data_IF_341124500080
#
_entry.id   IF_341124500080
#
_cell.length_a   1.000
_cell.length_b   1.000
_cell.length_c   1.000
_cell.angle_alpha   90.00
_cell.angle_beta   90.00
_cell.angle_gamma   90.00
#
_symmetry.space_group_name_H-M   'P 1'
#
loop_
_entity.id
_entity.type
_entity.pdbx_description
1 polymer ?
#
# COMPACT_ATOMS: atom_id res chain seq x y z
N UNK A 1 24.42 48.34 28.29
CA UNK A 1 24.07 47.66 28.90
C UNK A 1 23.19 46.87 27.71
N UNK A 2 23.36 45.99 27.23
CA UNK A 2 22.78 44.20 27.71
C UNK A 2 21.34 44.46 26.30
N UNK A 3 21.62 43.23 25.55
CA UNK A 3 21.09 42.51 24.09
C UNK A 3 19.42 42.24 24.58
N UNK A 4 19.16 42.09 23.16
CA UNK A 4 17.85 41.16 22.51
C UNK A 4 17.03 41.39 21.71
N UNK A 5 17.42 41.93 19.86
CA UNK A 5 17.48 39.91 19.71
C UNK A 5 15.76 39.80 19.63
N UNK A 6 14.76 40.10 18.57
CA UNK A 6 14.09 38.70 17.79
C UNK A 6 13.96 38.77 16.34
N UNK A 7 14.50 38.32 15.76
CA UNK A 7 14.56 38.36 14.14
C UNK A 7 13.71 37.17 13.91
N UNK A 8 12.98 37.45 12.80
CA UNK A 8 12.58 36.04 12.02
C UNK A 8 10.97 35.63 12.17
N UNK A 9 10.48 36.32 11.66
CA UNK A 9 9.17 35.84 10.87
C UNK A 9 9.06 35.51 9.89
N UNK A 10 10.08 34.20 9.24
CA UNK A 10 9.58 33.76 7.77
C UNK A 10 10.11 31.93 7.64
N UNK A 11 8.81 31.51 7.21
CA UNK A 11 8.14 30.12 7.33
C UNK A 11 7.38 29.15 7.09
N UNK A 12 6.23 29.63 6.46
CA UNK A 12 4.86 29.33 6.23
C UNK A 12 4.64 29.31 4.96
N UNK A 13 4.74 28.91 4.16
CA UNK A 13 4.52 29.00 2.42
C UNK A 13 5.10 28.40 1.53
N UNK A 14 5.32 27.13 1.98
CA UNK A 14 6.15 25.98 0.75
C UNK A 14 5.80 24.52 0.25
N UNK A 15 4.33 24.18 1.21
CA UNK A 15 3.85 23.00 1.22
C UNK A 15 2.81 23.20 -0.10
N UNK A 16 1.97 24.09 -0.41
CA UNK A 16 1.05 24.07 -1.17
C UNK A 16 1.34 24.00 -2.92
N UNK A 17 2.46 24.58 -3.43
CA UNK A 17 2.25 24.94 -4.17
C UNK A 17 3.07 24.12 -5.38
N UNK A 18 3.97 22.63 -4.74
CA UNK A 18 4.45 21.81 -5.51
C UNK A 18 3.51 20.84 -6.25
N UNK A 19 1.70 20.96 -5.23
CA UNK A 19 1.17 20.09 -5.98
C UNK A 19 -0.08 20.64 -6.73
N UNK A 20 0.25 21.58 -7.50
CA UNK A 20 -0.55 22.68 -8.27
C UNK A 20 0.40 22.84 -9.20
N UNK A 21 1.51 22.52 -9.17
CA UNK A 21 2.38 22.70 -10.85
C UNK A 21 2.47 20.81 -11.13
N UNK A 22 1.76 20.61 -11.07
CA UNK A 22 2.07 18.89 -11.67
C UNK A 22 0.74 18.60 -12.24
N UNK A 23 -0.01 19.55 -11.87
CA UNK A 23 -1.57 19.70 -13.20
C UNK A 23 -1.40 20.35 -14.32
N UNK A 24 -0.57 21.17 -13.80
CA UNK A 24 -0.64 22.43 -15.12
C UNK A 24 -0.26 22.21 -16.58
N UNK A 25 0.46 20.81 -16.60
CA UNK A 25 1.31 20.81 -18.10
C UNK A 25 0.63 19.34 -18.42
N UNK A 26 -0.89 18.94 -18.39
CA UNK A 26 -1.89 18.15 -19.11
C UNK A 26 -2.86 18.19 -20.16
N UNK A 27 -2.89 20.01 -20.58
CA UNK A 27 -3.88 20.55 -21.41
C UNK A 27 -3.68 20.69 -22.78
N UNK A 28 -2.04 20.72 -23.02
CA UNK A 28 -1.83 21.53 -24.53
C UNK A 28 -0.98 20.55 -25.46
N UNK A 29 -0.92 19.47 -24.91
CA UNK A 29 -0.39 18.28 -25.91
C UNK A 29 -0.86 17.86 -26.95
N UNK A 30 -0.63 18.15 -28.27
CA UNK A 30 -1.24 17.94 -29.50
C UNK A 30 -0.87 16.53 -29.98
N UNK A 31 -2.55 16.18 -30.53
CA UNK A 31 -2.39 14.27 -30.45
C UNK A 31 -0.92 14.17 -31.75
N UNK A 32 -0.32 12.92 -31.23
CA UNK A 32 0.60 12.15 -32.18
C UNK A 32 0.14 11.94 -33.90
N UNK A 33 0.82 11.85 -34.68
CA UNK A 33 0.28 11.38 -35.92
C UNK A 33 0.47 10.08 -35.64
N UNK A 34 -1.07 9.54 -35.93
CA UNK A 34 -1.62 8.14 -36.70
C UNK A 34 0.13 7.80 -37.28
N UNK A 35 0.63 6.80 -36.44
CA UNK A 35 1.64 5.73 -37.25
C UNK A 35 1.03 4.37 -37.72
N UNK A 36 1.01 4.80 -38.85
CA UNK A 36 0.57 3.36 -39.98
C UNK A 36 1.71 2.44 -39.67
N UNK A 37 1.25 1.42 -38.60
CA UNK A 37 1.86 -0.01 -38.53
C UNK A 37 2.20 -0.52 -40.15
N UNK A 38 3.78 -0.67 -40.04
CA UNK A 38 4.51 -1.64 -40.82
C UNK A 38 4.36 -2.94 -40.07
N UNK A 39 3.80 -3.62 -40.74
CA UNK A 39 3.67 -5.27 -40.38
C UNK A 39 5.40 -5.51 -39.71
N UNK A 40 5.16 -5.90 -38.48
CA UNK A 40 6.45 -6.18 -37.73
C UNK A 40 6.99 -8.30 -38.02
N UNK A 41 7.68 -8.26 -39.01
CA UNK A 41 7.93 -9.91 -38.81
C UNK A 41 7.47 -10.64 -37.56
N UNK A 42 7.34 -11.13 -37.00
CA UNK A 42 7.50 -12.10 -35.80
C UNK A 42 8.36 -13.16 -35.61
N UNK A 43 9.38 -12.10 -34.86
CA UNK A 43 10.29 -12.37 -34.36
C UNK A 43 9.93 -13.31 -33.26
N UNK A 44 9.96 -14.59 -33.14
CA UNK A 44 9.55 -15.69 -32.25
C UNK A 44 10.96 -15.58 -30.93
N UNK A 45 10.00 -14.74 -29.96
CA UNK A 45 10.81 -14.46 -28.69
C UNK A 45 10.79 -16.04 -28.06
N UNK A 46 11.94 -15.79 -27.28
CA UNK A 46 11.53 -17.51 -26.20
C UNK A 46 10.73 -16.93 -25.00
N UNK A 47 9.99 -17.97 -24.95
CA UNK A 47 8.89 -16.61 -24.09
C UNK A 47 9.74 -17.17 -22.51
N UNK A 48 10.47 -15.91 -21.91
CA UNK A 48 10.29 -15.20 -20.76
C UNK A 48 10.79 -16.34 -19.68
N UNK A 49 11.96 -16.50 -19.40
CA UNK A 49 12.47 -17.15 -18.59
C UNK A 49 11.58 -17.36 -16.91
N UNK A 50 10.94 -16.13 -16.98
CA UNK A 50 10.95 -15.37 -15.63
C UNK A 50 9.44 -16.48 -14.84
N UNK A 51 8.68 -16.91 -15.68
CA UNK A 51 7.59 -17.87 -16.04
C UNK A 51 8.31 -19.14 -15.61
N UNK A 52 9.00 -19.57 -15.86
CA UNK A 52 9.79 -21.35 -15.72
C UNK A 52 9.89 -21.49 -14.38
N UNK A 53 9.88 -20.33 -13.33
CA UNK A 53 10.42 -19.94 -11.73
C UNK A 53 8.65 -20.58 -11.28
N UNK A 54 7.50 -20.29 -11.60
CA UNK A 54 6.13 -19.66 -11.06
C UNK A 54 5.71 -21.11 -11.73
N UNK A 55 5.96 -21.58 -13.08
CA UNK A 55 5.24 -23.14 -13.68
C UNK A 55 6.53 -23.50 -14.65
N UNK A 56 6.96 -24.88 -13.65
CA UNK A 56 8.02 -25.45 -14.30
C UNK A 56 7.11 -26.51 -16.01
N UNK A 57 7.63 -26.69 -17.31
CA UNK A 57 6.96 -26.55 -18.07
C UNK A 57 6.23 -28.14 -18.37
N UNK A 58 6.45 -28.74 -17.42
CA UNK A 58 5.84 -30.26 -18.31
C UNK A 58 4.93 -30.96 -17.12
N UNK A 59 4.49 -30.44 -15.83
CA UNK A 59 3.95 -30.93 -14.89
C UNK A 59 2.56 -30.03 -14.38
N UNK A 60 2.84 -28.86 -14.73
CA UNK A 60 1.47 -27.73 -14.79
C UNK A 60 1.05 -27.12 -15.90
N UNK A 61 0.98 -28.56 -17.70
CA UNK A 61 0.94 -27.89 -18.47
C UNK A 61 -0.79 -27.57 -18.45
N UNK A 62 -1.48 -26.39 -18.83
CA UNK A 62 -3.22 -26.71 -17.90
C UNK A 62 -3.70 -27.54 -18.26
N UNK A 63 -4.27 -28.60 -17.40
CA UNK A 63 -5.25 -29.46 -18.37
C UNK A 63 -6.40 -28.65 -18.62
N UNK A 64 -6.48 -29.66 -20.84
CA UNK A 64 -7.87 -28.89 -21.55
C UNK A 64 -8.31 -28.72 -20.61
N UNK A 65 -9.32 -27.58 -20.84
CA UNK A 65 -10.59 -27.65 -19.91
C UNK A 65 -11.22 -28.94 -20.41
N UNK A 66 -11.56 -29.56 -19.19
CA UNK A 66 -12.81 -30.62 -19.16
C UNK A 66 -13.68 -29.71 -20.08
N UNK A 67 -14.40 -30.14 -20.87
CA UNK A 67 -15.50 -30.01 -21.55
C UNK A 67 -16.65 -29.57 -20.78
N UNK A 68 -16.80 -28.08 -20.36
CA UNK A 68 -17.57 -27.34 -19.08
C UNK A 68 -19.19 -28.11 -19.51
N UNK A 69 -19.70 -28.60 -18.42
CA UNK A 69 -20.58 -29.21 -18.75
C UNK A 69 -21.97 -28.48 -18.90
N UNK A 70 -21.91 -26.67 -19.01
CA UNK A 70 -22.62 -25.84 -19.00
C UNK A 70 -21.33 -24.91 -20.26
N UNK A 71 -22.48 -24.43 -20.83
CA UNK A 71 -22.02 -22.98 -21.80
C UNK A 71 -20.82 -22.04 -20.57
N UNK A 72 -20.32 -21.56 -21.01
CA UNK A 72 -19.45 -20.19 -19.99
C UNK A 72 -20.34 -19.53 -19.53
N UNK A 73 -21.36 -18.44 -20.12
CA UNK A 73 -22.24 -17.50 -19.90
C UNK A 73 -22.96 -18.18 -18.63
N UNK A 74 -23.69 -19.41 -18.77
CA UNK A 74 -24.14 -20.15 -17.36
C UNK A 74 -23.32 -19.92 -16.50
N UNK A 75 -22.36 -20.86 -16.88
CA UNK A 75 -21.55 -21.14 -15.55
C UNK A 75 -21.10 -19.66 -15.03
N UNK A 76 -20.83 -18.49 -15.43
CA UNK A 76 -20.99 -17.32 -15.17
C UNK A 76 -22.06 -16.78 -14.06
N UNK A 77 -22.96 -16.88 -14.59
CA UNK A 77 -24.09 -16.54 -14.22
C UNK A 77 -24.37 -17.25 -12.78
N UNK A 78 -24.27 -18.75 -12.73
CA UNK A 78 -24.40 -19.36 -11.89
C UNK A 78 -23.22 -19.16 -10.46
N UNK A 79 -22.27 -18.58 -10.80
CA UNK A 79 -20.62 -18.43 -10.24
C UNK A 79 -20.99 -17.26 -9.07
N UNK A 80 -22.13 -15.83 -9.70
CA UNK A 80 -22.09 -14.85 -9.65
C UNK A 80 -23.18 -14.78 -8.11
N UNK A 81 -24.11 -15.75 -8.26
CA UNK A 81 -25.34 -16.14 -7.50
C UNK A 81 -24.71 -16.87 -6.21
N UNK A 82 -23.88 -17.74 -6.71
CA UNK A 82 -23.93 -18.74 -5.70
C UNK A 82 -22.58 -19.08 -5.01
N UNK A 83 -21.43 -18.37 -5.68
CA UNK A 83 -19.73 -18.56 -5.68
C UNK A 83 -19.27 -19.70 -6.60
N UNK A 84 -18.30 -19.76 -7.15
CA UNK A 84 -17.61 -20.59 -7.62
C UNK A 84 -16.98 -21.66 -6.10
N UNK A 85 -17.49 -23.24 -6.96
CA UNK A 85 -16.71 -23.71 -5.39
C UNK A 85 -15.43 -24.01 -5.60
N UNK A 86 -14.45 -24.02 -6.49
CA UNK A 86 -13.20 -23.88 -6.37
C UNK A 86 -12.38 -22.38 -6.01
N UNK A 87 -13.34 -21.55 -5.85
CA UNK A 87 -12.92 -20.25 -5.35
C UNK A 87 -12.52 -20.21 -3.33
N UNK A 88 -11.68 -20.17 -3.05
CA UNK A 88 -11.23 -20.54 -1.54
C UNK A 88 -12.19 -19.25 -0.67
N UNK A 89 -12.61 -19.95 0.48
CA UNK A 89 -13.35 -18.93 1.52
C UNK A 89 -12.89 -17.26 1.80
N UNK A 90 -13.78 -16.57 1.54
CA UNK A 90 -12.85 -15.42 1.74
C UNK A 90 -13.12 -15.33 3.60
N UNK A 91 -12.36 -15.26 4.40
CA UNK A 91 -12.23 -15.24 5.39
C UNK A 91 -12.31 -13.80 5.65
N UNK A 92 -13.05 -12.87 6.63
CA UNK A 92 -13.30 -11.55 6.72
C UNK A 92 -12.43 -11.87 8.20
N UNK A 93 -11.56 -11.05 8.31
CA UNK A 93 -10.96 -10.57 9.92
C UNK A 93 -12.53 -10.09 10.40
N UNK A 94 -13.02 -10.36 11.71
CA UNK A 94 -13.84 -10.14 12.48
C UNK A 94 -13.88 -8.77 13.03
N UNK A 95 -12.36 -8.18 13.25
CA UNK A 95 -11.90 -6.73 13.46
C UNK A 95 -12.24 -5.65 12.31
N UNK A 96 -13.50 -5.77 11.75
CA UNK A 96 -13.83 -4.78 10.92
C UNK A 96 -14.26 -3.48 11.55
N UNK A 97 -13.20 -2.61 11.11
CA UNK A 97 -13.95 -1.08 11.40
C UNK A 97 -14.96 -0.68 11.69
N UNK A 98 -15.64 -0.36 12.92
CA UNK A 98 -16.22 0.27 13.35
C UNK A 98 -17.44 1.37 12.32
N UNK A 99 -18.45 0.15 11.05
CA UNK A 99 -18.83 1.55 9.93
C UNK A 99 -19.86 2.28 10.67
N UNK A 100 -19.66 3.59 9.72
CA UNK A 100 -20.84 4.77 10.29
C UNK A 100 -21.71 4.35 10.99
N UNK A 101 -22.54 4.76 11.71
CA UNK A 101 -24.31 4.72 11.84
C UNK A 101 -24.98 4.97 11.18
N UNK A 102 -25.77 4.25 10.15
CA UNK A 102 -27.33 5.46 9.67
C UNK A 102 -27.46 6.85 10.03
N UNK A 103 -27.44 7.63 11.00
CA UNK A 103 -27.57 8.66 11.29
C UNK A 103 -25.78 9.39 10.96
N UNK A 104 -25.25 9.01 11.07
CA UNK A 104 -23.94 9.35 10.82
C UNK A 104 -23.83 9.97 9.35
N UNK A 105 -23.97 9.02 8.36
CA UNK A 105 -24.10 8.98 7.26
C UNK A 105 -25.31 10.06 6.71
N UNK A 106 -26.09 10.19 7.35
CA UNK A 106 -27.16 11.65 7.13
C UNK A 106 -26.78 12.72 7.37
N UNK A 107 -25.80 13.12 8.13
CA UNK A 107 -25.35 14.41 8.68
C UNK A 107 -23.68 14.21 8.30
N UNK A 108 -23.15 15.77 7.26
CA UNK A 108 -21.73 15.69 7.14
C UNK A 108 -20.88 16.00 8.08
N UNK A 109 -21.45 16.83 9.39
CA UNK A 109 -21.03 17.05 10.55
C UNK A 109 -21.02 15.35 11.42
N UNK A 110 -21.24 15.10 11.84
CA UNK A 110 -21.51 13.22 12.00
C UNK A 110 -20.76 12.23 11.45
N UNK A 111 -20.69 12.38 10.50
CA UNK A 111 -19.81 11.95 9.28
C UNK A 111 -18.63 12.26 9.84
N UNK A 112 -17.38 13.18 10.04
CA UNK A 112 -16.43 14.46 10.35
C UNK A 112 -15.95 13.57 11.36
N UNK A 113 -16.99 13.87 12.44
CA UNK A 113 -16.87 12.86 13.92
C UNK A 113 -16.22 11.65 13.62
N UNK A 114 -16.96 11.02 12.99
CA UNK A 114 -16.58 9.52 12.50
C UNK A 114 -15.49 9.54 11.87
N UNK A 115 -14.91 9.66 10.80
CA UNK A 115 -13.74 9.41 10.12
C UNK A 115 -12.73 10.33 11.35
N UNK A 116 -12.44 11.25 11.82
CA UNK A 116 -11.82 12.16 12.89
C UNK A 116 -11.57 10.56 14.09
N UNK A 117 -12.56 9.87 14.87
CA UNK A 117 -12.26 8.40 15.59
C UNK A 117 -11.56 7.29 14.78
N UNK A 118 -11.98 7.19 13.54
CA UNK A 118 -11.13 6.14 12.59
C UNK A 118 -9.96 6.24 12.15
N UNK A 119 -9.31 7.56 12.15
CA UNK A 119 -8.51 8.12 11.68
C UNK A 119 -6.93 7.82 13.17
N UNK A 120 -7.68 8.40 14.16
CA UNK A 120 -7.11 8.13 15.34
C UNK A 120 -6.97 6.73 15.73
N UNK A 121 -7.69 5.91 15.35
CA UNK A 121 -7.88 4.71 15.98
C UNK A 121 -6.67 3.57 14.80
N UNK A 122 -6.91 3.72 13.37
CA UNK A 122 -5.67 3.52 12.86
C UNK A 122 -4.58 4.08 13.44
N UNK A 123 -3.96 5.69 13.45
CA UNK A 123 -2.86 5.97 13.83
C UNK A 123 -2.46 4.98 15.41
N UNK A 124 -3.24 4.40 16.31
CA UNK A 124 -3.22 4.40 17.36
C UNK A 124 -2.33 2.64 17.16
N UNK A 125 -3.58 2.15 16.09
CA UNK A 125 -3.03 0.57 16.18
C UNK A 125 -1.71 0.50 14.87
N UNK A 126 -1.29 1.27 14.31
CA UNK A 126 -0.07 1.51 14.16
C UNK A 126 1.02 1.49 15.13
N UNK A 127 0.97 2.58 15.88
CA UNK A 127 1.76 2.56 16.99
C UNK A 127 1.85 1.89 18.35
N UNK A 128 0.68 0.62 18.35
CA UNK A 128 0.68 -0.27 19.09
C UNK A 128 1.80 -1.53 18.33
N UNK A 129 1.44 -1.63 17.33
CA UNK A 129 2.41 -2.57 16.39
C UNK A 129 3.76 -2.28 16.43
N UNK A 130 4.54 -1.17 15.87
CA UNK A 130 5.51 -0.75 15.61
C UNK A 130 7.07 -1.69 17.09
N UNK A 131 6.63 -2.06 17.78
CA UNK A 131 7.29 -2.67 19.35
C UNK A 131 7.59 -3.75 18.66
N UNK A 132 7.02 -4.20 18.00
CA UNK A 132 7.16 -5.67 17.56
C UNK A 132 7.32 -5.74 16.79
N UNK A 133 7.21 -4.85 15.14
CA UNK A 133 7.68 -5.23 14.55
C UNK A 133 9.33 -4.45 14.47
N UNK A 134 9.84 -3.50 15.45
CA UNK A 134 11.29 -3.45 15.45
C UNK A 134 11.89 -4.37 16.22
N UNK A 135 11.21 -5.07 17.19
CA UNK A 135 12.01 -6.65 17.43
C UNK A 135 12.51 -7.21 16.84
N UNK A 136 11.19 -7.57 15.46
CA UNK A 136 11.20 -8.56 14.28
C UNK A 136 12.23 -8.13 13.53
N UNK A 137 12.64 -6.70 13.32
CA UNK A 137 13.66 -5.92 12.34
C UNK A 137 15.17 -6.57 13.09
N UNK A 138 15.57 -5.87 14.45
CA UNK A 138 16.57 -6.25 14.86
C UNK A 138 17.03 -7.77 14.76
N UNK A 139 16.23 -8.82 15.15
CA UNK A 139 16.24 -9.64 15.27
C UNK A 139 16.90 -10.26 13.48
N UNK A 140 16.34 -9.98 12.29
CA UNK A 140 16.52 -9.88 10.74
C UNK A 140 17.72 -9.33 10.48
N UNK A 141 18.06 -7.98 10.85
CA UNK A 141 19.31 -7.60 11.10
C UNK A 141 20.97 -8.41 11.69
N UNK A 142 20.86 -8.90 13.03
CA UNK A 142 21.32 -9.67 13.53
C UNK A 142 22.19 -11.39 12.96
N UNK A 143 20.42 -11.88 12.51
CA UNK A 143 20.93 -13.05 11.50
C UNK A 143 21.28 -13.06 9.91
N UNK A 144 20.84 -11.73 9.69
CA UNK A 144 21.60 -11.25 8.26
C UNK A 144 23.40 -10.95 8.39
N UNK A 145 23.67 -10.00 9.68
CA UNK A 145 25.38 -10.02 10.06
C UNK A 145 25.44 -11.10 10.20
N UNK A 146 24.97 -12.27 10.80
CA UNK A 146 25.75 -13.75 10.73
C UNK A 146 26.22 -14.58 9.44
N UNK A 147 24.35 -14.72 8.69
CA UNK A 147 24.82 -15.00 7.13
C UNK A 147 25.83 -13.96 5.89
N UNK A 148 26.32 -12.89 6.34
CA UNK A 148 27.28 -12.70 5.59
C UNK A 148 26.39 -11.53 4.49
N UNK A 149 25.23 -10.92 4.79
CA UNK A 149 24.46 -10.27 3.86
C UNK A 149 25.41 -8.82 3.72
N UNK A 150 25.66 -8.47 2.14
CA UNK A 150 26.12 -7.48 1.82
C UNK A 150 25.42 -5.85 2.97
N UNK A 151 26.80 -5.40 3.64
CA UNK A 151 26.42 -4.15 4.20
C UNK A 151 25.31 -3.27 3.91
N UNK A 152 25.27 -2.78 2.83
CA UNK A 152 24.33 -1.42 2.12
C UNK A 152 22.87 -2.04 2.58
N UNK A 153 22.72 -3.80 2.38
CA UNK A 153 21.39 -4.09 2.86
C UNK A 153 21.14 -3.91 4.07
N UNK A 154 22.43 -4.41 4.94
CA UNK A 154 21.63 -3.88 6.68
C UNK A 154 21.67 -2.88 6.96
N UNK A 155 22.27 -1.72 6.34
CA UNK A 155 22.51 -0.44 6.82
C UNK A 155 21.23 0.22 6.23
N UNK A 156 20.67 -0.27 4.94
CA UNK A 156 18.85 -0.17 4.73
C UNK A 156 17.89 -0.14 6.25
N UNK A 157 18.09 -1.97 6.47
CA UNK A 157 16.70 -2.13 7.15
C UNK A 157 17.47 -1.35 8.59
N UNK A 158 18.55 -1.26 8.98
CA UNK A 158 19.13 -0.50 9.88
C UNK A 158 18.29 1.13 9.94
N UNK A 159 18.40 1.59 9.22
CA UNK A 159 17.62 3.54 8.69
C UNK A 159 15.94 2.62 8.62
N UNK A 160 15.46 1.41 8.29
CA UNK A 160 14.29 1.66 8.88
C UNK A 160 13.91 1.83 9.85
N UNK A 161 14.53 0.93 10.99
CA UNK A 161 14.41 0.98 12.35
C UNK A 161 14.44 2.23 13.02
N UNK A 162 15.75 2.90 12.78
CA UNK A 162 15.55 4.22 13.07
C UNK A 162 14.34 5.16 12.33
N UNK A 163 13.73 5.25 11.43
CA UNK A 163 12.50 5.91 10.73
C UNK A 163 11.19 5.52 11.77
N UNK A 164 11.02 3.90 11.64
CA UNK A 164 10.02 3.94 12.37
C UNK A 164 9.86 4.26 13.88
N UNK A 165 10.89 4.28 14.21
CA UNK A 165 11.41 4.56 16.08
C UNK A 165 10.67 6.25 16.05
N UNK A 166 11.37 6.88 14.99
CA UNK A 166 11.40 8.65 14.87
C UNK A 166 9.62 8.82 14.60
N UNK A 167 9.14 7.87 13.57
CA UNK A 167 7.57 8.04 13.42
C UNK A 167 6.66 7.91 14.41
N UNK A 168 7.27 6.93 15.23
CA UNK A 168 6.16 6.40 16.82
C UNK A 168 6.38 7.33 17.26
N UNK A 169 7.69 7.77 17.40
CA UNK A 169 7.72 8.99 18.79
C UNK A 169 7.20 10.33 18.32
N UNK A 170 7.24 10.72 16.92
CA UNK A 170 6.81 12.15 16.72
C UNK A 170 4.90 11.62 16.57
N UNK A 171 4.59 10.55 16.24
CA UNK A 171 3.64 9.94 16.28
C UNK A 171 2.21 10.53 17.56
N UNK A 172 3.28 9.94 19.01
CA UNK A 172 2.59 9.93 20.17
C UNK A 172 2.83 11.13 20.57
N UNK A 173 3.79 12.03 19.97
CA UNK A 173 4.14 13.93 20.70
C UNK A 173 2.83 14.35 20.10
N UNK A 174 2.53 14.23 18.76
CA UNK A 174 1.60 15.08 17.94
C UNK A 174 -0.08 14.53 18.28
N UNK A 175 0.13 13.05 18.75
CA UNK A 175 -1.48 12.35 19.34
C UNK A 175 -1.47 12.15 20.53
N UNK A 176 -1.56 12.90 21.81
CA UNK A 176 -1.06 12.54 22.91
C UNK A 176 -2.35 11.52 23.29
N UNK A 177 -3.28 11.40 22.30
CA UNK A 177 -4.66 10.78 23.36
C UNK A 177 -4.72 8.96 22.48
N UNK A 178 -3.69 9.06 21.47
CA UNK A 178 -2.86 7.37 21.36
C UNK A 178 -2.06 6.54 21.79
N UNK A 179 -1.49 7.26 22.98
CA UNK A 179 -0.42 6.94 23.77
C UNK A 179 -0.98 5.88 24.71
N UNK A 180 -0.69 5.03 24.57
CA UNK A 180 -0.84 3.08 25.55
C UNK A 180 -0.54 3.27 26.38
N UNK A 181 0.63 4.27 27.21
CA UNK A 181 0.92 4.08 28.51
C UNK A 181 0.29 4.96 29.26
N UNK A 182 -1.20 5.16 29.45
CA UNK A 182 -2.04 6.59 29.31
C UNK A 182 -2.80 5.44 30.20
#
# INVERSE_FOLDING_TARGET
MRYLIISGIIGSLIAAVGWLAWHADQEDSPPPPAIVAKPIPSQTTPAKHWLNRFYPSEENAPLLATAADLPAAESMAEARINGEPRTPPILRSESRSEAATPLELADHSAYQQYETRQNLRELAAFSKAVPAQLQQLQDDIRRGKAAGIAPELIAQQERKVAELTAMRQQLLASHPEINPEK
#
